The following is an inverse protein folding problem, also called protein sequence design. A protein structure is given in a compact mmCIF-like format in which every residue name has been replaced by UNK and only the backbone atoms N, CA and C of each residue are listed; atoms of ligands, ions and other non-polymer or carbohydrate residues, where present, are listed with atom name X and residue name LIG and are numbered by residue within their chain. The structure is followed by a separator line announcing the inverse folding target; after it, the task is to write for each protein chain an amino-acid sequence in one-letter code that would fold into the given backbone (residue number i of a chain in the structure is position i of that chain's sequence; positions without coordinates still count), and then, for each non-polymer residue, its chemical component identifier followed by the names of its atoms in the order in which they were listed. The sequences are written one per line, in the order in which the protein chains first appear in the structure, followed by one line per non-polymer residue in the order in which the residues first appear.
data_IF_442145172514
#
_entry.id   IF_442145172514
#
_cell.length_a   1.000
_cell.length_b   1.000
_cell.length_c   1.000
_cell.angle_alpha   90.00
_cell.angle_beta   90.00
_cell.angle_gamma   90.00
#
_symmetry.space_group_name_H-M   'P 1'
#
loop_
_entity.id
_entity.type
_entity.pdbx_description
1 polymer ?
#
# COMPACT_ATOMS: atom_id res chain seq x y z
N UNK A 1 13.27 10.28 12.40
CA UNK A 1 14.40 10.54 11.98
C UNK A 1 15.26 10.43 13.19
N UNK A 2 14.73 9.83 14.52
CA UNK A 2 15.66 9.44 15.45
C UNK A 2 16.80 8.83 15.49
N UNK A 3 16.84 8.28 14.48
CA UNK A 3 17.90 6.94 14.28
C UNK A 3 18.64 8.03 13.45
N UNK A 4 18.82 8.82 12.46
CA UNK A 4 19.48 9.35 11.68
C UNK A 4 20.31 9.85 12.42
N UNK A 5 19.94 10.97 13.87
CA UNK A 5 20.84 11.54 14.18
C UNK A 5 21.87 10.99 15.35
N UNK A 6 21.60 9.11 15.49
CA UNK A 6 22.72 8.41 16.30
C UNK A 6 23.58 8.03 14.95
N UNK A 7 23.42 7.95 13.81
CA UNK A 7 24.19 7.28 12.91
C UNK A 7 25.18 8.57 12.70
N UNK A 8 24.67 9.84 12.75
CA UNK A 8 25.63 11.12 12.18
C UNK A 8 26.48 11.47 13.47
N UNK A 9 25.97 11.20 14.96
CA UNK A 9 26.75 11.37 15.85
C UNK A 9 27.93 10.17 15.46
N UNK A 10 27.53 9.01 15.26
CA UNK A 10 28.23 7.70 15.15
C UNK A 10 29.71 8.42 14.09
N UNK A 11 29.41 8.39 12.90
CA UNK A 11 30.21 9.02 11.93
C UNK A 11 31.03 10.51 12.35
N UNK A 12 30.94 10.99 13.22
CA UNK A 12 31.55 12.47 13.40
C UNK A 12 32.19 12.05 14.17
N UNK A 13 31.40 11.26 15.42
CA UNK A 13 33.08 10.96 16.75
C UNK A 13 34.12 9.73 16.50
N UNK A 14 33.63 8.94 15.78
CA UNK A 14 34.75 7.67 15.42
C UNK A 14 35.57 8.29 14.07
N UNK A 15 35.01 8.70 13.50
CA UNK A 15 36.27 9.07 12.15
C UNK A 15 36.29 10.54 12.01
N UNK A 16 36.03 11.31 13.19
CA UNK A 16 36.94 13.01 13.29
C UNK A 16 37.96 13.24 12.99
N UNK A 17 39.26 12.57 13.09
CA UNK A 17 40.65 12.74 12.20
C UNK A 17 40.94 12.02 10.82
N UNK A 18 39.71 11.56 10.28
CA UNK A 18 40.37 10.66 8.72
C UNK A 18 38.63 11.38 7.82
N UNK A 19 38.60 12.28 7.55
CA UNK A 19 38.20 12.92 6.71
C UNK A 19 37.91 11.56 5.20
N UNK A 20 38.89 11.14 5.00
CA UNK A 20 38.29 10.19 3.85
C UNK A 20 37.73 8.64 4.22
N UNK A 21 38.11 8.45 5.50
CA UNK A 21 37.00 7.68 6.16
C UNK A 21 35.32 8.03 6.63
N UNK A 22 35.14 9.59 7.17
CA UNK A 22 34.13 10.22 7.15
C UNK A 22 33.18 10.01 6.33
N UNK A 23 33.81 10.49 5.40
CA UNK A 23 32.94 10.65 3.43
C UNK A 23 32.71 9.23 3.07
N UNK A 24 33.45 8.21 3.22
CA UNK A 24 32.96 6.58 2.96
C UNK A 24 32.16 6.57 3.89
N UNK A 25 31.78 6.85 4.81
CA UNK A 25 31.21 6.07 6.36
C UNK A 25 29.58 6.55 6.00
N UNK A 26 29.68 8.08 5.64
CA UNK A 26 28.11 9.42 5.31
C UNK A 26 28.02 8.88 3.85
N UNK A 27 28.74 7.92 3.18
CA UNK A 27 28.14 7.36 1.44
C UNK A 27 27.83 5.70 2.02
N UNK A 28 27.48 5.78 3.15
CA UNK A 28 26.90 4.11 3.21
C UNK A 28 27.70 3.44 2.40
N UNK A 29 29.26 3.60 2.21
CA UNK A 29 29.76 2.52 1.19
C UNK A 29 30.79 1.51 2.22
N UNK A 30 30.73 1.94 3.28
CA UNK A 30 31.46 0.96 4.63
C UNK A 30 30.43 -0.54 5.31
N UNK A 31 30.79 -1.19 5.60
CA UNK A 31 30.09 -1.97 6.52
C UNK A 31 29.64 -1.63 7.68
N UNK A 32 29.99 -0.96 8.31
CA UNK A 32 30.12 -0.29 9.41
C UNK A 32 29.01 0.95 9.08
N UNK A 33 29.20 1.41 8.28
CA UNK A 33 28.02 2.48 8.38
C UNK A 33 26.62 1.95 8.33
N UNK A 34 26.53 0.99 7.17
CA UNK A 34 25.32 0.13 6.60
C UNK A 34 24.55 0.06 8.33
N UNK A 35 25.86 -1.40 9.18
CA UNK A 35 25.33 -2.00 10.19
C UNK A 35 25.32 -1.23 10.97
N UNK A 36 25.65 -0.13 11.59
CA UNK A 36 25.33 1.55 12.70
C UNK A 36 23.73 1.70 11.75
N UNK A 37 22.99 1.97 10.52
CA UNK A 37 22.51 2.76 10.31
C UNK A 37 21.23 1.60 10.13
N UNK A 38 21.42 0.65 10.08
CA UNK A 38 20.25 -0.46 10.37
C UNK A 38 19.99 -0.58 11.65
N UNK A 39 20.99 -0.50 12.63
CA UNK A 39 20.55 -0.74 14.31
C UNK A 39 19.46 0.04 14.78
N UNK A 40 19.88 1.44 13.76
CA UNK A 40 18.75 2.97 14.40
C UNK A 40 17.42 2.01 13.77
N UNK A 41 17.33 1.83 12.43
CA UNK A 41 15.62 1.52 12.31
C UNK A 41 14.74 1.08 13.08
N UNK A 42 13.94 1.99 13.43
CA UNK A 42 12.93 1.32 14.12
C UNK A 42 11.86 0.99 13.68
N UNK A 43 11.57 -0.61 14.19
CA UNK A 43 10.80 -1.43 13.76
C UNK A 43 11.33 -3.02 13.47
N UNK A 44 10.28 -3.53 13.54
CA UNK A 44 10.32 -5.02 12.62
C UNK A 44 11.24 -4.92 11.41
N UNK A 45 12.91 -5.80 11.78
CA UNK A 45 13.29 -5.79 10.05
C UNK A 45 12.74 -7.34 9.51
N UNK A 46 12.54 -7.33 8.30
CA UNK A 46 12.02 -8.76 7.35
C UNK A 46 12.67 -9.69 7.62
N UNK A 47 14.07 -9.74 7.74
CA UNK A 47 14.85 -10.81 8.10
C UNK A 47 14.26 -11.30 9.10
N UNK A 48 14.26 -10.98 10.46
CA UNK A 48 13.75 -11.68 11.78
C UNK A 48 12.26 -12.25 11.49
N UNK A 49 11.67 -11.99 10.62
CA UNK A 49 10.13 -12.79 10.49
C UNK A 49 10.23 -13.60 9.18
N UNK A 50 10.99 -13.19 8.39
CA UNK A 50 11.01 -14.21 7.04
C UNK A 50 10.01 -15.42 7.26
N UNK A 51 11.36 -16.45 7.71
CA UNK A 51 10.99 -17.60 7.71
C UNK A 51 9.25 -17.78 8.41
N UNK A 52 8.72 -16.74 9.63
CA UNK A 52 7.23 -17.00 10.31
C UNK A 52 6.40 -16.13 8.56
N UNK A 53 6.76 -15.39 7.79
CA UNK A 53 5.95 -15.43 6.56
C UNK A 53 5.75 -15.96 5.62
N UNK A 54 6.99 -16.64 5.30
CA UNK A 54 6.68 -18.00 4.58
C UNK A 54 5.87 -18.75 5.06
N UNK A 55 5.85 -19.64 6.18
CA UNK A 55 4.87 -20.26 6.89
C UNK A 55 3.51 -19.65 6.82
N UNK A 56 3.00 -18.76 7.46
CA UNK A 56 1.84 -17.56 6.98
C UNK A 56 1.47 -17.80 5.54
N UNK A 57 2.48 -17.29 4.82
CA UNK A 57 1.78 -17.44 3.20
C UNK A 57 1.62 -19.54 2.91
N UNK A 58 2.35 -19.53 2.84
CA UNK A 58 2.22 -21.38 2.52
C UNK A 58 0.83 -21.79 3.37
N UNK A 59 1.02 -21.51 4.26
CA UNK A 59 -0.51 -22.03 5.35
C UNK A 59 -1.56 -21.54 4.49
N UNK A 60 -1.59 -20.34 4.59
CA UNK A 60 -2.88 -19.42 3.65
C UNK A 60 -3.02 -19.70 2.13
N UNK A 61 -2.51 -19.58 1.49
CA UNK A 61 -2.18 -19.68 0.12
C UNK A 61 -1.70 -20.51 -0.70
N UNK A 62 -0.49 -21.42 0.09
CA UNK A 62 -0.03 -23.06 -0.58
C UNK A 62 0.41 -22.33 -1.96
N UNK A 63 0.95 -21.37 -1.57
CA UNK A 63 1.79 -20.76 -3.17
C UNK A 63 3.60 -20.70 -2.58
N UNK A 64 4.23 -20.71 -3.01
CA UNK A 64 5.77 -20.64 -2.96
C UNK A 64 6.29 -19.37 -3.93
N UNK A 65 6.11 -17.99 -3.00
CA UNK A 65 7.05 -17.09 -3.28
C UNK A 65 8.30 -16.72 -2.79
N UNK A 66 9.56 -16.00 -3.63
CA UNK A 66 10.81 -15.99 -2.80
C UNK A 66 10.38 -14.27 -2.72
N UNK A 67 10.82 -13.98 -1.36
CA UNK A 67 10.37 -12.46 -1.03
C UNK A 67 12.07 -12.15 -1.44
N UNK A 68 12.14 -10.48 -1.88
CA UNK A 68 13.02 -9.69 -2.56
C UNK A 68 12.76 -8.25 -1.67
N UNK A 69 13.26 -7.86 -0.03
CA UNK A 69 13.24 -6.94 0.97
C UNK A 69 14.00 -5.75 -0.06
N UNK A 70 13.35 -4.38 -0.33
CA UNK A 70 14.13 -3.48 -0.36
C UNK A 70 14.62 -2.42 0.31
N UNK A 71 15.94 -2.26 0.35
CA UNK A 71 16.05 -1.41 1.46
C UNK A 71 15.77 0.08 1.43
N UNK A 72 14.84 0.61 2.16
CA UNK A 72 14.22 1.72 1.87
C UNK A 72 15.11 3.06 2.01
N UNK A 73 16.11 3.18 0.81
CA UNK A 73 17.16 4.03 0.66
C UNK A 73 16.37 5.37 0.27
N UNK A 74 17.06 6.88 1.15
CA UNK A 74 16.28 7.62 1.29
C UNK A 74 15.61 8.39 0.42
N UNK A 75 16.58 8.56 -0.99
CA UNK A 75 16.11 9.10 -2.37
C UNK A 75 14.84 8.35 -3.19
N UNK A 76 14.33 7.07 -2.69
CA UNK A 76 13.36 6.44 -3.15
C UNK A 76 12.19 5.94 -2.48
N UNK A 77 11.89 6.29 -1.27
CA UNK A 77 11.18 6.05 -0.10
C UNK A 77 9.51 6.47 -0.84
N UNK A 78 9.52 7.35 -1.60
CA UNK A 78 7.98 8.70 -1.90
C UNK A 78 7.84 7.50 -3.09
N UNK A 79 7.95 6.15 -3.34
CA UNK A 79 7.56 6.09 -5.11
C UNK A 79 7.87 4.63 -5.07
N UNK A 80 8.20 3.84 -4.16
CA UNK A 80 8.34 2.71 -4.00
C UNK A 80 6.94 1.47 -3.16
N UNK A 81 6.70 1.29 -4.08
CA UNK A 81 5.50 0.47 -3.66
C UNK A 81 5.89 -1.28 -4.01
N UNK A 82 5.01 -2.40 -2.98
CA UNK A 82 5.35 -3.07 -3.07
C UNK A 82 4.88 -4.27 -3.99
N UNK A 83 5.41 -4.86 -4.98
CA UNK A 83 5.07 -5.83 -5.74
C UNK A 83 5.19 -6.81 -6.23
N UNK A 84 4.55 -7.35 -7.08
CA UNK A 84 5.28 -9.48 -7.27
C UNK A 84 5.70 -9.25 -8.84
N UNK A 85 7.00 -9.58 -8.86
CA UNK A 85 7.30 -9.59 -10.00
C UNK A 85 7.91 -11.14 -10.12
N UNK A 86 7.56 -11.91 -11.38
CA UNK A 86 7.17 -13.13 -11.51
C UNK A 86 7.00 -14.60 -10.30
N UNK A 87 7.68 -14.77 -9.49
CA UNK A 87 7.52 -15.58 -8.29
C UNK A 87 8.02 -14.80 -7.25
N UNK A 88 8.68 -13.62 -7.31
CA UNK A 88 9.19 -12.58 -6.45
C UNK A 88 8.24 -11.68 -5.68
N UNK A 89 8.32 -11.33 -4.67
CA UNK A 89 7.55 -10.59 -3.59
C UNK A 89 8.61 -9.80 -3.36
N UNK A 90 8.38 -8.30 -3.66
CA UNK A 90 9.60 -7.28 -3.57
C UNK A 90 8.81 -6.38 -2.31
N UNK A 91 9.00 -6.19 -1.23
CA UNK A 91 9.05 -5.84 0.01
C UNK A 91 9.73 -4.69 0.87
N UNK A 92 9.02 -3.90 1.65
CA UNK A 92 10.30 -3.24 2.29
C UNK A 92 10.35 -4.24 3.25
N UNK A 93 12.02 -3.16 3.87
CA UNK A 93 13.05 -4.75 4.60
C UNK A 93 12.65 -4.40 5.84
N UNK A 94 11.67 -2.95 6.23
CA UNK A 94 11.31 -2.88 7.70
C UNK A 94 9.57 -2.31 7.74
N UNK A 95 9.15 -2.49 9.02
CA UNK A 95 7.78 -1.85 9.02
C UNK A 95 7.70 -1.46 10.57
N UNK A 96 7.31 -0.67 11.17
CA UNK A 96 6.54 -0.47 12.70
C UNK A 96 5.38 -0.57 12.20
N UNK A 97 4.74 0.05 13.88
CA UNK A 97 3.59 0.20 14.07
C UNK A 97 2.53 1.28 12.95
N UNK A 98 1.45 0.60 12.44
CA UNK A 98 0.67 2.02 12.38
C UNK A 98 -1.04 1.65 12.61
N UNK A 99 -1.49 2.83 12.82
CA UNK A 99 -3.08 2.50 13.46
C UNK A 99 -3.30 1.15 14.32
N UNK A 100 -2.61 0.85 15.37
CA UNK A 100 -2.54 -0.39 16.42
C UNK A 100 -2.21 -1.23 15.60
N UNK A 101 -1.61 -1.70 14.27
CA UNK A 101 -1.89 -2.79 13.46
C UNK A 101 -0.16 -3.09 13.33
N UNK A 102 0.46 -4.60 14.30
CA UNK A 102 1.70 -4.67 14.46
C UNK A 102 2.64 -4.81 13.09
N UNK A 103 3.95 -4.84 13.57
CA UNK A 103 4.69 -4.74 11.87
C UNK A 103 4.36 -6.01 11.27
N UNK A 104 4.28 -7.05 12.09
CA UNK A 104 4.38 -8.49 11.30
C UNK A 104 2.75 -8.67 10.74
N UNK A 105 1.80 -8.00 11.52
CA UNK A 105 0.62 -7.75 10.15
C UNK A 105 0.35 -7.51 9.21
N UNK A 106 1.31 -6.07 9.29
CA UNK A 106 1.70 -5.07 7.97
C UNK A 106 2.03 -5.86 6.81
N UNK A 107 3.53 -6.97 7.32
CA UNK A 107 4.01 -7.72 6.39
C UNK A 107 2.81 -8.53 5.55
N UNK A 108 1.65 -9.48 6.42
CA UNK A 108 0.55 -10.36 6.24
C UNK A 108 -0.28 -9.65 5.48
N UNK A 109 -0.39 -8.39 5.36
CA UNK A 109 -1.45 -7.19 5.41
C UNK A 109 -1.27 -7.77 3.22
N UNK A 110 0.04 -6.74 3.25
CA UNK A 110 0.82 -6.85 1.90
C UNK A 110 1.14 -8.60 1.17
N UNK A 111 1.32 -9.15 1.72
CA UNK A 111 1.80 -10.11 1.19
C UNK A 111 0.51 -11.39 0.82
N UNK A 112 -0.61 -10.86 1.73
CA UNK A 112 -1.56 -11.28 1.40
C UNK A 112 -3.13 -10.72 0.20
N UNK A 113 -2.81 -9.15 -0.22
CA UNK A 113 -3.25 -8.44 -0.95
C UNK A 113 -2.49 -8.97 -2.84
N UNK A 114 -1.33 -9.01 -2.30
CA UNK A 114 -0.32 -9.09 -3.66
C UNK A 114 -0.80 -10.36 -4.05
N UNK A 115 -0.95 -12.01 -3.04
CA UNK A 115 -1.29 -12.92 -3.84
C UNK A 115 -2.40 -12.97 -4.28
N UNK A 116 -3.39 -11.92 -3.53
CA UNK A 116 -4.97 -12.39 -4.04
C UNK A 116 -5.06 -11.67 -5.47
N UNK A 117 -3.99 -10.42 -5.71
CA UNK A 117 -4.34 -9.92 -7.31
C UNK A 117 -3.94 -11.28 -8.03
N UNK A 118 -2.87 -12.14 -7.77
CA UNK A 118 -2.13 -13.24 -9.07
C UNK A 118 -3.29 -14.34 -8.83
N UNK A 119 -4.16 -14.37 -7.86
CA UNK A 119 -5.58 -15.43 -7.70
C UNK A 119 -6.43 -14.82 -8.30
N UNK A 120 -6.88 -13.89 -8.15
CA UNK A 120 -8.11 -13.02 -8.62
C UNK A 120 -8.27 -12.50 -9.90
N UNK A 121 -7.12 -11.41 -10.32
CA UNK A 121 -7.04 -10.86 -11.07
C UNK A 121 -6.87 -11.55 -12.36
N UNK A 122 -7.41 -11.03 -13.41
CA UNK A 122 -6.64 -11.21 -15.03
C UNK A 122 -6.34 -9.65 -15.55
N UNK A 123 -5.40 -10.29 -16.26
CA UNK A 123 -4.62 -9.17 -17.04
C UNK A 123 -5.66 -8.15 -18.15
N UNK A 124 -5.97 -7.46 -17.90
CA UNK A 124 -6.54 -6.07 -19.35
C UNK A 124 -5.96 -5.29 -19.73
N UNK A 125 -6.36 -5.17 -20.94
CA UNK A 125 -5.85 -3.88 -22.08
C UNK A 125 -5.94 -2.99 -21.41
N UNK A 126 -4.83 -2.20 -20.80
CA UNK A 126 -5.31 -0.71 -20.03
C UNK A 126 -5.23 0.46 -20.91
N UNK A 127 -4.40 -0.11 -22.44
CA UNK A 127 -3.48 1.01 -23.49
C UNK A 127 -4.78 2.32 -23.60
N UNK A 128 -6.29 1.45 -23.79
CA UNK A 128 -7.32 2.74 -23.78
C UNK A 128 -8.00 3.05 -22.93
N UNK A 129 -7.42 3.38 -21.36
CA UNK A 129 -7.76 3.68 -20.17
C UNK A 129 -7.05 5.20 -19.96
N UNK A 130 -7.73 6.07 -19.64
CA UNK A 130 -7.35 7.38 -18.98
C UNK A 130 -6.64 7.01 -17.80
N UNK A 131 -5.64 7.53 -17.53
CA UNK A 131 -4.91 7.65 -15.83
C UNK A 131 -6.14 7.76 -14.83
N UNK A 132 -6.95 8.74 -14.76
CA UNK A 132 -7.98 8.15 -13.83
C UNK A 132 -9.48 6.97 -13.83
N UNK A 133 -9.36 6.87 -15.39
CA UNK A 133 -9.76 4.90 -15.06
C UNK A 133 -9.18 4.15 -14.81
N UNK A 134 -8.18 4.19 -14.89
CA UNK A 134 -6.94 3.41 -13.99
C UNK A 134 -7.13 2.94 -12.73
N UNK A 135 -6.84 4.47 -11.90
CA UNK A 135 -7.16 5.07 -10.66
C UNK A 135 -8.64 4.38 -10.76
N UNK A 136 -9.37 4.66 -10.83
CA UNK A 136 -10.88 3.80 -9.85
C UNK A 136 -10.78 2.53 -10.65
N UNK A 137 -10.38 1.81 -11.76
CA UNK A 137 -10.45 0.68 -11.55
C UNK A 137 -9.87 -0.55 -10.61
N UNK A 138 -8.48 0.26 -10.24
CA UNK A 138 -7.66 -0.44 -9.14
C UNK A 138 -8.55 -0.23 -8.15
N UNK A 139 -8.97 0.52 -7.52
CA UNK A 139 -10.13 1.10 -6.28
C UNK A 139 -11.00 -0.44 -6.43
N UNK A 140 -11.56 -0.41 -7.40
CA UNK A 140 -12.53 -1.59 -7.66
C UNK A 140 -12.23 -2.75 -6.94
N UNK A 141 -10.60 -3.10 -7.94
CA UNK A 141 -10.33 -4.26 -7.94
C UNK A 141 -9.36 -4.62 -7.15
N UNK A 142 -8.97 -3.90 -6.48
CA UNK A 142 -8.15 -4.06 -4.76
C UNK A 142 -9.42 -4.62 -3.69
N UNK A 143 -10.41 -3.79 -3.79
CA UNK A 143 -11.83 -3.47 -2.62
C UNK A 143 -12.14 -5.41 -3.47
N UNK A 144 -12.21 -6.40 -4.69
CA UNK A 144 -12.72 -7.15 -4.88
C UNK A 144 -11.67 -8.21 -4.39
N UNK A 145 -10.64 -8.07 -5.06
CA UNK A 145 -9.62 -9.58 -4.45
C UNK A 145 -9.99 -9.38 -2.68
N UNK A 146 -9.93 -8.20 -2.14
CA UNK A 146 -10.07 -7.93 -0.93
C UNK A 146 -10.95 -8.93 -0.02
N UNK A 147 -12.23 -8.79 -0.74
CA UNK A 147 -13.35 -9.02 -0.66
C UNK A 147 -13.09 -10.67 -0.72
N UNK A 148 -12.71 -10.92 -2.03
CA UNK A 148 -12.46 -12.32 -2.05
C UNK A 148 -11.80 -13.57 -1.26
N UNK A 149 -10.99 -12.50 -0.76
CA UNK A 149 -9.43 -13.13 0.13
C UNK A 149 -10.39 -13.18 1.48
N UNK A 150 -11.06 -11.76 2.06
CA UNK A 150 -12.05 -11.75 3.17
C UNK A 150 -12.74 -13.31 3.34
N UNK A 151 -13.81 -13.75 2.00
CA UNK A 151 -14.68 -14.40 2.43
C UNK A 151 -13.81 -16.20 2.79
N UNK A 152 -12.60 -15.96 2.58
CA UNK A 152 -11.69 -17.35 2.94
C UNK A 152 -10.69 -16.93 3.92
N UNK A 153 -10.85 -15.77 4.74
CA UNK A 153 -9.71 -15.27 5.27
C UNK A 153 -10.30 -14.09 6.36
N UNK A 154 -11.36 -14.62 7.33
CA UNK A 154 -11.97 -13.49 7.62
C UNK A 154 -10.95 -12.42 8.68
N UNK A 155 -10.31 -13.13 9.33
CA UNK A 155 -9.23 -12.16 10.03
C UNK A 155 -8.55 -10.76 8.85
N UNK A 156 -8.14 -11.22 7.81
CA UNK A 156 -7.79 -10.13 6.86
C UNK A 156 -8.03 -9.02 7.02
N UNK A 157 -9.97 -8.87 6.77
CA UNK A 157 -10.86 -8.02 6.56
C UNK A 157 -10.33 -6.58 7.84
N UNK A 158 -9.79 -7.12 9.35
CA UNK A 158 -9.70 -6.16 10.38
C UNK A 158 -8.24 -5.27 10.18
N UNK A 159 -7.33 -6.22 9.56
CA UNK A 159 -6.19 -5.62 9.24
C UNK A 159 -6.24 -4.88 8.22
N UNK A 160 -6.56 -5.07 7.54
CA UNK A 160 -6.75 -3.75 5.76
C UNK A 160 -7.61 -2.77 5.84
N UNK A 161 -8.62 -2.92 6.89
CA UNK A 161 -9.57 -2.01 7.31
C UNK A 161 -8.87 -0.85 8.67
N UNK A 162 -8.08 -0.95 9.23
CA UNK A 162 -7.10 -0.63 10.23
C UNK A 162 -5.78 -0.10 9.16
N UNK A 163 -5.11 -0.45 8.07
CA UNK A 163 -4.35 0.75 7.33
C UNK A 163 -4.82 0.75 6.41
N UNK A 164 -6.23 1.42 6.52
CA UNK A 164 -7.16 2.58 5.27
C UNK A 164 -6.64 3.58 6.23
N UNK A 165 -6.12 4.48 4.76
CA UNK A 165 -6.30 6.06 5.47
C UNK A 165 -7.61 6.56 5.73
N UNK A 166 -7.41 7.25 7.10
CA UNK A 166 -8.46 8.00 7.84
C UNK A 166 -8.94 9.53 7.90
N UNK A 167 -9.19 9.65 5.95
CA UNK A 167 -9.64 11.32 5.83
C UNK A 167 -11.11 11.44 6.08
N UNK A 168 -10.93 12.36 6.25
CA UNK A 168 -12.62 13.38 6.32
C UNK A 168 -12.96 13.63 5.00
N UNK A 169 -14.18 13.58 4.59
CA UNK A 169 -15.16 13.91 3.35
C UNK A 169 -14.79 15.11 3.06
N UNK A 170 -14.71 16.17 3.67
CA UNK A 170 -13.87 17.40 3.35
C UNK A 170 -12.46 18.18 4.14
N UNK A 171 -11.80 16.86 3.79
CA UNK A 171 -10.00 17.76 3.86
C UNK A 171 -9.74 17.67 3.04
N UNK A 172 -9.78 17.91 1.57
CA UNK A 172 -9.62 17.91 0.59
C UNK A 172 -9.98 19.70 0.15
N UNK A 173 -8.17 20.09 -0.13
CA UNK A 173 -8.32 21.44 -0.54
C UNK A 173 -7.89 21.60 -1.68
N UNK A 174 -8.79 21.48 -2.63
CA UNK A 174 -8.87 21.63 -4.43
C UNK A 174 -7.95 22.31 -4.97
N UNK A 175 -7.45 23.13 -4.09
CA UNK A 175 -6.73 24.25 -5.07
C UNK A 175 -5.33 23.70 -4.75
N UNK A 176 -4.90 23.04 -3.59
CA UNK A 176 -3.50 22.46 -3.49
C UNK A 176 -3.59 21.13 -3.33
N UNK A 177 -4.60 19.91 -3.57
CA UNK A 177 -4.51 18.97 -3.17
C UNK A 177 -5.56 18.36 -4.64
N UNK A 178 -5.20 17.11 -4.84
CA UNK A 178 -5.68 16.42 -6.02
C UNK A 178 -7.05 15.79 -5.13
N UNK A 179 -7.86 16.44 -5.98
CA UNK A 179 -9.46 16.02 -5.40
C UNK A 179 -10.31 14.42 -5.77
N UNK A 180 -9.26 14.17 -6.88
CA UNK A 180 -9.68 12.86 -7.69
C UNK A 180 -8.51 11.74 -6.67
N UNK A 181 -7.90 12.11 -6.23
CA UNK A 181 -6.86 11.16 -5.29
C UNK A 181 -7.81 10.42 -4.02
N UNK A 182 -8.03 12.07 -3.24
CA UNK A 182 -9.04 12.15 -2.45
C UNK A 182 -10.25 11.53 -2.44
N UNK A 183 -11.25 11.62 -3.68
CA UNK A 183 -12.20 10.60 -3.89
C UNK A 183 -11.57 9.51 -4.08
N UNK A 184 -10.65 8.63 -4.11
CA UNK A 184 -10.25 7.61 -4.29
C UNK A 184 -10.29 6.72 -3.68
N UNK A 185 -9.55 7.36 -2.49
CA UNK A 185 -8.95 6.84 -0.94
C UNK A 185 -10.38 6.94 -0.02
N UNK A 186 -11.36 7.61 -0.38
CA UNK A 186 -12.59 7.62 0.52
C UNK A 186 -13.45 6.86 -0.03
N UNK A 187 -13.33 6.02 -1.40
CA UNK A 187 -13.83 5.08 -1.81
C UNK A 187 -13.66 4.15 -1.64
N UNK A 188 -12.15 3.74 -1.24
CA UNK A 188 -11.25 2.65 -0.96
C UNK A 188 -11.90 2.12 0.35
N UNK A 189 -11.75 3.10 1.09
CA UNK A 189 -12.54 3.20 2.47
C UNK A 189 -13.83 2.13 2.84
N UNK A 190 -14.44 3.13 2.13
CA UNK A 190 -16.36 2.65 1.91
C UNK A 190 -15.93 1.20 1.78
N UNK A 191 -15.52 1.19 0.36
CA UNK A 191 -15.63 -0.42 0.16
C UNK A 191 -15.18 -1.52 0.85
N UNK A 192 -14.05 -1.18 1.92
CA UNK A 192 -14.09 -2.10 2.86
C UNK A 192 -14.65 -2.13 4.39
N UNK A 193 -14.61 -0.67 4.54
CA UNK A 193 -15.37 -0.69 5.98
C UNK A 193 -16.86 -0.37 6.27
N UNK A 194 -17.30 -0.67 6.75
CA UNK A 194 -19.15 -0.96 6.74
C UNK A 194 -19.45 0.83 7.76
N UNK A 195 -18.67 0.84 8.40
CA UNK A 195 -18.60 1.50 9.56
C UNK A 195 -18.01 2.95 9.35
N UNK A 196 -17.50 3.23 7.93
CA UNK A 196 -17.20 4.26 7.54
C UNK A 196 -17.59 6.17 7.96
N UNK A 197 -17.48 6.71 8.37
CA UNK A 197 -18.13 8.22 8.50
C UNK A 197 -18.76 8.89 7.32
N UNK A 198 -18.43 8.63 6.36
CA UNK A 198 -18.86 9.34 4.94
C UNK A 198 -20.29 9.21 4.74
N UNK A 199 -20.72 10.24 3.98
CA UNK A 199 -22.12 10.92 3.54
C UNK A 199 -22.50 11.13 2.22
N UNK A 200 -21.54 11.28 1.60
CA UNK A 200 -21.55 11.86 0.10
C UNK A 200 -22.52 10.39 -0.59
N UNK A 201 -23.50 11.11 -1.57
CA UNK A 201 -24.36 10.19 -1.51
C UNK A 201 -23.67 9.04 -2.86
N UNK A 202 -22.82 9.66 -3.75
CA UNK A 202 -22.29 8.73 -4.77
C UNK A 202 -21.07 8.19 -4.08
N UNK A 203 -20.47 7.78 -3.12
CA UNK A 203 -19.65 7.16 -2.77
C UNK A 203 -20.80 5.90 -1.81
N UNK A 204 -21.63 6.57 -1.21
CA UNK A 204 -22.44 5.36 -0.45
C UNK A 204 -23.45 4.47 -1.87
N UNK A 205 -23.69 5.37 -2.82
CA UNK A 205 -24.14 4.25 -3.94
C UNK A 205 -23.44 3.54 -3.91
N UNK A 206 -21.86 3.42 -4.59
CA UNK A 206 -21.38 3.09 -5.47
C UNK A 206 -20.73 1.44 -4.31
N UNK A 207 -20.32 1.99 -3.36
CA UNK A 207 -19.96 0.82 -1.80
C UNK A 207 -21.37 -0.09 -1.44
N UNK A 208 -22.86 0.85 -1.98
CA UNK A 208 -23.88 -0.30 -1.96
C UNK A 208 -23.90 -1.33 -2.96
N UNK A 209 -23.82 -0.62 -4.49
CA UNK A 209 -23.86 -1.08 -5.49
C UNK A 209 -22.58 -2.41 -5.63
N UNK A 210 -21.46 -2.29 -4.87
CA UNK A 210 -20.46 -2.66 -4.94
C UNK A 210 -21.09 -4.15 -4.45
N UNK A 211 -20.96 -3.77 -2.54
CA UNK A 211 -21.46 -5.12 -1.91
C UNK A 211 -22.49 -6.07 -2.18
N UNK A 212 -23.51 -5.02 -3.03
CA UNK A 212 -24.29 -6.45 -4.09
C UNK A 212 -23.90 -6.90 -5.01
N UNK A 213 -23.59 -6.05 -5.54
CA UNK A 213 -22.76 -7.24 -6.43
C UNK A 213 -21.66 -8.33 -6.17
N UNK A 214 -20.86 -8.30 -5.29
CA UNK A 214 -20.17 -8.88 -4.45
C UNK A 214 -20.80 -10.78 -3.79
N UNK A 215 -21.94 -10.33 -3.10
CA UNK A 215 -23.22 -10.94 -2.84
C UNK A 215 -24.18 -12.00 -4.01
N UNK A 216 -24.26 -11.10 -5.07
CA UNK A 216 -25.10 -11.86 -5.95
C UNK A 216 -24.66 -12.70 -6.70
N UNK A 217 -22.92 -11.76 -7.57
CA UNK A 217 -22.68 -12.62 -8.37
C UNK A 217 -21.46 -14.26 -7.97
N UNK A 218 -21.42 -14.97 -7.91
CA UNK A 218 -21.08 -15.94 -7.79
C UNK A 218 -19.84 -16.24 -8.45
N UNK A 219 -19.06 -15.40 -9.51
CA UNK A 219 -18.30 -15.36 -10.24
C UNK A 219 -17.50 -13.80 -10.37
N UNK A 220 -17.31 -13.26 -9.89
CA UNK A 220 -16.95 -11.85 -9.96
C UNK A 220 -15.52 -11.59 -11.07
N UNK A 221 -15.18 -10.30 -11.28
CA UNK A 221 -14.28 -10.74 -12.73
C UNK A 221 -13.68 -9.25 -12.95
N UNK A 222 -12.33 -8.55 -13.07
CA UNK A 222 -11.78 -7.44 -13.33
C UNK A 222 -12.69 -6.70 -14.04
N UNK A 223 -13.12 -7.22 -15.39
CA UNK A 223 -13.88 -6.48 -15.63
C UNK A 223 -14.63 -5.74 -15.24
N UNK A 224 -15.63 -6.39 -14.11
CA UNK A 224 -17.11 -5.44 -13.39
C UNK A 224 -16.24 -5.10 -12.62
N UNK A 225 -14.59 -4.92 -11.84
CA UNK A 225 -14.02 -3.33 -11.32
C UNK A 225 -13.87 -2.69 -12.17
N UNK A 226 -13.32 -3.13 -13.60
CA UNK A 226 -13.25 -1.59 -14.62
C UNK A 226 -14.51 -0.80 -14.79
N UNK A 227 -15.66 -2.08 -14.83
CA UNK A 227 -16.70 -1.12 -15.65
C UNK A 227 -17.28 -0.43 -13.94
N UNK A 228 -17.30 -0.86 -13.02
CA UNK A 228 -17.47 -0.04 -11.63
C UNK A 228 -16.81 0.91 -11.55
N UNK A 229 -15.65 1.11 -12.02
CA UNK A 229 -14.58 2.15 -12.08
C UNK A 229 -15.00 2.97 -12.97
N UNK A 230 -14.86 2.62 -13.96
CA UNK A 230 -15.14 3.64 -15.18
C UNK A 230 -16.77 4.30 -14.84
N UNK A 231 -17.61 4.28 -14.52
CA UNK A 231 -19.21 4.46 -13.79
C UNK A 231 -18.87 5.68 -13.01
N UNK A 232 -17.98 4.99 -12.01
CA UNK A 232 -17.88 5.83 -10.69
C UNK A 232 -17.33 7.06 -11.35
N UNK A 233 -16.07 7.12 -11.93
CA UNK A 233 -15.42 8.21 -12.68
C UNK A 233 -16.26 9.01 -13.47
N UNK A 234 -17.20 8.61 -14.17
CA UNK A 234 -18.48 8.84 -15.20
C UNK A 234 -19.33 10.03 -14.53
N UNK A 235 -19.21 9.74 -13.29
CA UNK A 235 -20.89 10.01 -12.44
C UNK A 235 -19.89 11.58 -11.50
N UNK A 236 -18.66 11.11 -11.07
CA UNK A 236 -18.37 12.09 -10.03
C UNK A 236 -16.87 12.89 -10.79
N UNK A 237 -16.78 12.84 -12.34
CA UNK A 237 -15.64 13.81 -12.83
C UNK A 237 -15.99 15.09 -12.71
N UNK A 238 -15.16 15.87 -12.44
CA UNK A 238 -15.00 17.58 -11.90
C UNK A 238 -14.10 17.96 -13.44
N UNK A 239 -14.36 19.59 -13.50
CA UNK A 239 -13.49 19.91 -14.36
C UNK A 239 -12.36 20.32 -13.74
N UNK A 240 -12.11 20.49 -12.54
CA UNK A 240 -10.53 20.80 -11.68
C UNK A 240 -9.94 19.08 -11.02
N UNK A 241 -10.47 18.03 -11.84
CA UNK A 241 -9.76 16.54 -11.62
C UNK A 241 -8.58 16.67 -12.12
N UNK A 242 -6.74 16.51 -11.40
CA UNK A 242 -5.61 16.76 -11.83
C UNK A 242 -5.02 15.38 -11.21
N UNK A 243 -4.65 14.74 -12.00
CA UNK A 243 -2.73 13.26 -11.15
C UNK A 243 -1.87 14.46 -10.86
N UNK A 244 -1.96 15.85 -10.93
CA UNK A 244 -0.69 16.19 -10.88
C UNK A 244 -0.08 15.98 -9.42
N UNK A 245 1.01 16.30 -8.85
CA UNK A 245 1.93 15.44 -7.49
C UNK A 245 0.95 16.40 -6.46
N UNK A 246 0.19 17.04 -6.61
CA UNK A 246 -0.81 17.50 -5.11
C UNK A 246 -1.43 16.48 -4.61
N UNK A 247 -0.97 15.60 -3.84
CA UNK A 247 -1.94 14.80 -3.03
C UNK A 247 -1.62 15.10 -2.13
N UNK A 248 -2.64 14.40 -0.97
CA UNK A 248 -2.73 14.08 0.49
C UNK A 248 -1.44 13.25 1.07
N UNK A 249 -0.94 13.57 1.85
CA UNK A 249 0.02 12.66 2.64
C UNK A 249 -1.10 11.78 3.25
N UNK A 250 -0.57 10.24 2.67
CA UNK A 250 -1.18 9.05 3.27
C UNK A 250 -2.97 8.90 2.89
N UNK A 251 -2.97 9.32 1.65
CA UNK A 251 -3.95 8.97 0.82
C UNK A 251 -3.91 7.81 0.35
N UNK A 252 -3.38 7.00 0.49
CA UNK A 252 -2.85 5.90 -0.23
C UNK A 252 -2.20 4.35 0.95
N UNK A 253 -3.03 3.13 0.48
CA UNK A 253 -3.04 1.75 1.68
C UNK A 253 -1.55 1.67 1.50
N UNK A 254 -1.15 1.88 2.74
CA UNK A 254 0.62 1.58 2.57
C UNK A 254 0.65 -0.30 2.06
N UNK A 255 -0.46 -1.06 2.58
CA UNK A 255 0.15 -2.30 1.86
C UNK A 255 -0.36 -3.03 0.47
N UNK A 256 -1.20 -2.03 -0.24
CA UNK A 256 -1.13 -1.69 -1.77
C UNK A 256 -0.36 -1.70 -2.50
N UNK A 257 -0.21 -2.20 -4.11
CA UNK A 257 0.79 -2.05 -5.11
C UNK A 257 0.38 -1.18 -6.18
N UNK A 258 -0.49 0.00 -5.85
CA UNK A 258 -1.36 0.92 -6.99
C UNK A 258 -0.79 1.91 -6.98
#
# INVERSE_FOLDING_TARGET
YKGAYAWVDYGLRYFKRHPDQQEAFFSLSTSDSRAVFQRQRQGLLFVDVERQLYLLQKSLWDKDYVYAPYSSDFERLQFFRPYIEDDTIRLPDVYSELNGVSPLRRYLALISHLIAHQQFTKAVIADNLSPHQRLFAEVFEDARVEYLSAKRYPGLVSIWRNLMPELGEFDCDETKQSGVKHRASILSRALIDDNHPYKNSDILDYATRFKAFMIDKENTSTEDSLALGISFLAKTKKASDSLADLYFDNTEASYRDD
#
